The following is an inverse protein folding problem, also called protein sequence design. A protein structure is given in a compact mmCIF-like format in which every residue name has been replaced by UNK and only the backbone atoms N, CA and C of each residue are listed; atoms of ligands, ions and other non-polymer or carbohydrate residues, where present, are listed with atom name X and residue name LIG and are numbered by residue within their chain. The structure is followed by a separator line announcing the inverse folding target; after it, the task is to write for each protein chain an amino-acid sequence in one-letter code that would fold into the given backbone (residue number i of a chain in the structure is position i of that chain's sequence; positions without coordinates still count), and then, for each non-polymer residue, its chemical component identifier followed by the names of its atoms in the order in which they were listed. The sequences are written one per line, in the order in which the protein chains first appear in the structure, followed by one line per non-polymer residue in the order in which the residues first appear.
data_IF_480084095454
#
_entry.id   IF_480084095454
#
_cell.length_a   1.000
_cell.length_b   1.000
_cell.length_c   1.000
_cell.angle_alpha   90.00
_cell.angle_beta   90.00
_cell.angle_gamma   90.00
#
_symmetry.space_group_name_H-M   'P 1'
#
loop_
_entity.id
_entity.type
_entity.pdbx_description
1 polymer ?
#
# COMPACT_ATOMS: atom_id res chain seq x y z
N UNK A 1 -15.77 15.18 -2.69
CA UNK A 1 -15.42 14.44 -1.90
C UNK A 1 -14.27 13.78 -2.42
N UNK A 2 -13.01 13.75 -2.52
CA UNK A 2 -11.86 13.02 -3.08
C UNK A 2 -11.84 11.62 -2.55
N UNK A 3 -11.69 10.59 -2.80
CA UNK A 3 -11.76 9.48 -2.70
C UNK A 3 -10.24 9.37 -2.44
N UNK A 4 -9.72 8.71 -0.77
CA UNK A 4 -8.17 8.47 -0.37
C UNK A 4 -7.77 7.23 -1.30
N UNK A 5 -6.77 7.63 -2.07
CA UNK A 5 -6.01 6.40 -2.61
C UNK A 5 -5.63 5.80 -1.91
N UNK A 6 -5.62 4.79 -1.23
CA UNK A 6 -4.47 4.04 -0.83
C UNK A 6 -3.99 2.73 -1.44
N UNK A 7 -2.86 2.40 -1.52
CA UNK A 7 -1.83 1.71 -1.96
C UNK A 7 -1.52 0.89 -1.17
N UNK A 8 -0.88 -0.68 -1.57
CA UNK A 8 -0.51 -1.79 -1.02
C UNK A 8 0.58 -1.93 -1.78
N UNK A 9 2.02 -2.48 -0.90
CA UNK A 9 2.95 -2.72 -2.12
C UNK A 9 3.27 -4.31 -1.40
N UNK A 10 3.21 -5.23 -2.11
CA UNK A 10 4.37 -6.30 -1.85
C UNK A 10 5.13 -6.75 -2.59
N UNK A 11 6.66 -6.21 -2.19
CA UNK A 11 7.92 -6.67 -3.10
C UNK A 11 7.82 -8.25 -3.16
N UNK A 12 7.58 -9.12 -4.29
CA UNK A 12 8.42 -10.19 -4.39
C UNK A 12 9.73 -10.83 -5.41
N UNK A 13 10.81 -11.02 -4.94
CA UNK A 13 12.11 -11.79 -5.11
C UNK A 13 11.30 -13.34 -6.01
N UNK A 14 11.58 -12.71 -7.38
CA UNK A 14 11.93 -14.14 -8.14
C UNK A 14 13.06 -14.33 -8.55
N UNK A 15 13.32 -15.54 -8.33
CA UNK A 15 14.99 -16.11 -9.12
C UNK A 15 14.37 -17.21 -10.33
N UNK A 16 14.55 -16.46 -11.23
CA UNK A 16 14.74 -17.34 -12.50
C UNK A 16 15.58 -17.48 -13.03
N UNK A 17 15.78 -19.39 -12.65
CA UNK A 17 16.69 -20.01 -13.44
C UNK A 17 16.20 -21.06 -14.45
N UNK A 18 16.20 -20.46 -15.84
CA UNK A 18 15.47 -21.35 -16.97
C UNK A 18 14.70 -20.60 -17.90
N UNK A 19 14.67 -20.89 -19.30
CA UNK A 19 14.11 -20.71 -20.39
C UNK A 19 12.87 -20.99 -20.31
N UNK A 20 11.98 -20.29 -19.76
CA UNK A 20 10.57 -20.22 -20.25
C UNK A 20 9.97 -19.18 -20.42
N UNK A 21 9.57 -18.08 -20.66
CA UNK A 21 8.61 -17.30 -20.83
C UNK A 21 7.37 -17.50 -19.97
N UNK A 22 7.08 -17.15 -18.53
CA UNK A 22 6.67 -17.52 -18.61
C UNK A 22 6.52 -16.22 -17.72
N UNK A 23 5.38 -15.95 -18.28
CA UNK A 23 4.58 -14.18 -17.35
C UNK A 23 3.95 -15.02 -16.47
N UNK A 24 4.64 -14.81 -15.47
CA UNK A 24 4.36 -14.70 -13.90
C UNK A 24 3.07 -13.87 -13.64
N UNK A 25 1.79 -14.44 -13.50
CA UNK A 25 1.19 -12.91 -13.16
C UNK A 25 1.41 -12.14 -12.00
N UNK A 26 1.96 -11.11 -12.04
CA UNK A 26 2.06 -9.83 -11.00
C UNK A 26 1.39 -10.82 -9.67
N UNK A 27 1.95 -11.43 -8.21
CA UNK A 27 1.40 -11.48 -7.05
C UNK A 27 0.88 -10.09 -6.55
N UNK A 28 -0.56 -10.03 -7.05
CA UNK A 28 -1.04 -8.64 -6.40
C UNK A 28 -1.53 -9.38 -5.18
N UNK A 29 -1.36 -8.73 -4.29
CA UNK A 29 -1.97 -9.54 -2.97
C UNK A 29 -3.92 -8.07 -3.02
N UNK A 30 -4.80 -8.92 -4.28
CA UNK A 30 -5.33 -8.09 -4.94
C UNK A 30 -7.01 -9.22 -4.00
N UNK A 31 -7.93 -9.01 -2.65
CA UNK A 31 -8.49 -10.13 -2.17
C UNK A 31 -9.50 -10.08 -3.03
N UNK A 32 -10.11 -9.38 -4.22
CA UNK A 32 -11.29 -9.07 -4.42
C UNK A 32 -10.93 -10.92 -5.71
N UNK A 33 -9.60 -10.91 -6.22
CA UNK A 33 -9.71 -12.44 -6.62
C UNK A 33 -9.30 -13.51 -6.03
N UNK A 34 -9.86 -13.42 -4.55
CA UNK A 34 -10.01 -14.84 -3.47
C UNK A 34 -11.13 -14.20 -2.27
N UNK A 35 -12.39 -14.16 -3.15
CA UNK A 35 -13.64 -13.86 -2.43
C UNK A 35 -14.16 -15.06 -1.12
N UNK A 36 -13.52 -15.96 -1.13
CA UNK A 36 -13.73 -17.32 -0.49
C UNK A 36 -12.64 -16.54 0.85
N UNK A 37 -11.69 -16.24 0.99
CA UNK A 37 -11.09 -16.60 1.75
C UNK A 37 -11.03 -14.16 2.37
N UNK A 38 -12.16 -13.50 1.80
CA UNK A 38 -11.93 -12.26 2.37
C UNK A 38 -12.82 -12.20 3.37
N UNK A 39 -12.71 -11.80 5.02
CA UNK A 39 -12.98 -12.04 5.79
C UNK A 39 -14.03 -10.80 6.22
N UNK A 40 -13.59 -9.62 5.48
CA UNK A 40 -14.94 -8.49 5.47
C UNK A 40 -15.33 -8.26 4.27
N UNK A 41 -16.38 -7.52 4.38
CA UNK A 41 -17.06 -6.96 2.87
C UNK A 41 -16.27 -5.69 3.21
N UNK A 42 -15.60 -5.03 1.92
CA UNK A 42 -15.31 -3.43 1.98
C UNK A 42 -17.24 -2.51 1.87
N UNK A 43 -17.45 -1.69 2.42
CA UNK A 43 -18.02 -0.54 2.08
C UNK A 43 -18.47 -0.83 0.95
N UNK A 44 -19.84 -0.22 0.37
CA UNK A 44 -19.83 0.09 -1.21
C UNK A 44 -18.98 1.12 -1.47
N UNK A 45 -19.13 2.21 -0.70
CA UNK A 45 -18.32 3.50 -1.12
C UNK A 45 -16.46 3.38 -0.81
N UNK A 46 -15.98 2.37 -0.69
CA UNK A 46 -14.46 2.30 -0.68
C UNK A 46 -14.33 1.13 -1.83
N UNK A 47 -13.42 1.97 -2.67
CA UNK A 47 -12.56 1.32 -4.07
C UNK A 47 -11.03 1.65 -3.52
N UNK A 48 -10.39 -0.02 -3.06
CA UNK A 48 -9.01 -0.44 -2.57
C UNK A 48 -8.33 -0.04 -3.98
N UNK A 49 -7.81 1.13 -3.93
CA UNK A 49 -6.47 0.95 -5.59
C UNK A 49 -5.10 0.39 -4.84
N UNK A 50 -4.33 -0.22 -5.90
CA UNK A 50 -3.33 -0.68 -5.86
C UNK A 50 -1.97 -0.29 -6.44
N UNK A 51 -0.97 0.47 -6.42
CA UNK A 51 -0.10 1.21 -6.86
C UNK A 51 1.12 0.38 -6.91
N UNK A 52 1.80 0.01 -7.84
CA UNK A 52 2.87 -0.46 -8.30
C UNK A 52 4.38 0.11 -7.56
N UNK A 53 5.37 -0.29 -7.33
CA UNK A 53 6.50 0.08 -7.07
C UNK A 53 7.08 1.21 -7.97
N UNK A 54 6.75 1.11 -9.54
CA UNK A 54 7.32 1.99 -10.13
C UNK A 54 6.76 3.64 -10.29
N UNK A 55 5.37 3.30 -10.03
CA UNK A 55 4.05 4.63 -9.81
C UNK A 55 4.32 5.42 -8.47
N UNK A 56 4.69 4.77 -7.39
CA UNK A 56 5.21 4.90 -5.76
C UNK A 56 6.63 5.54 -6.26
N UNK A 57 7.68 5.19 -7.52
CA UNK A 57 8.92 5.91 -6.87
C UNK A 57 8.34 7.41 -8.04
N UNK A 58 7.61 7.25 -8.87
CA UNK A 58 7.65 8.61 -9.86
C UNK A 58 7.10 9.38 -9.39
N UNK A 59 5.61 9.39 -8.30
CA UNK A 59 4.66 10.26 -7.41
C UNK A 59 5.61 10.37 -6.32
N UNK A 60 7.05 10.04 -5.67
CA UNK A 60 7.66 10.34 -4.87
C UNK A 60 8.84 11.07 -5.38
N UNK A 61 9.28 10.99 -6.36
CA UNK A 61 9.93 12.25 -7.56
C UNK A 61 9.02 13.23 -7.41
N UNK A 62 7.89 13.52 -7.74
CA UNK A 62 6.67 14.38 -8.23
C UNK A 62 6.98 15.87 -7.26
N UNK A 63 6.63 16.62 -7.63
CA UNK A 63 6.48 17.90 -6.93
C UNK A 63 5.54 17.52 -5.40
N UNK A 64 4.29 17.03 -6.31
CA UNK A 64 2.67 16.53 -5.42
C UNK A 64 3.13 15.25 -4.63
N UNK A 65 4.22 14.91 -3.79
CA UNK A 65 4.63 13.96 -3.27
C UNK A 65 3.25 13.17 -2.15
N UNK A 66 3.17 12.08 -2.64
CA UNK A 66 2.02 11.52 -1.73
C UNK A 66 2.93 11.08 -0.14
N UNK A 67 1.75 10.96 0.78
CA UNK A 67 2.05 10.96 2.34
C UNK A 67 1.62 9.11 2.36
N UNK A 68 3.20 8.76 2.73
CA UNK A 68 3.68 7.55 2.97
C UNK A 68 3.34 7.48 4.14
N UNK A 69 2.56 6.10 4.78
CA UNK A 69 2.26 5.60 6.31
C UNK A 69 2.61 4.10 5.87
N UNK A 70 4.00 4.37 7.35
CA UNK A 70 3.90 2.60 7.60
C UNK A 70 2.74 2.13 8.26
N UNK A 71 2.10 1.10 8.41
CA UNK A 71 0.91 0.37 9.49
C UNK A 71 1.40 -1.01 10.07
N UNK A 72 3.03 -1.19 9.75
CA UNK A 72 3.46 -2.00 10.24
C UNK A 72 3.73 -1.74 11.73
N UNK A 73 4.16 -2.46 12.81
CA UNK A 73 4.26 -2.37 14.14
C UNK A 73 5.68 -1.35 14.43
N UNK A 74 5.56 -0.54 15.58
CA UNK A 74 6.31 0.47 15.73
C UNK A 74 7.80 0.22 15.92
N UNK A 75 7.67 -1.79 16.03
CA UNK A 75 9.31 -2.04 16.00
C UNK A 75 9.93 -2.13 14.78
N UNK A 76 9.08 -2.70 13.94
CA UNK A 76 9.59 -2.57 12.21
C UNK A 76 9.44 -1.26 11.97
N UNK A 77 8.77 -0.33 11.82
CA UNK A 77 9.03 1.38 11.69
C UNK A 77 10.73 1.14 12.16
N UNK A 78 10.71 1.37 13.13
CA UNK A 78 12.20 1.84 13.88
C UNK A 78 12.94 0.95 13.24
N UNK A 79 12.96 -0.30 12.89
CA UNK A 79 13.92 -1.15 12.48
C UNK A 79 14.71 -0.46 10.85
N UNK A 80 13.36 -0.22 9.85
CA UNK A 80 13.74 -0.09 8.87
C UNK A 80 12.48 0.44 8.43
N UNK A 81 12.27 1.81 7.35
CA UNK A 81 10.95 2.46 6.80
C UNK A 81 11.53 3.28 6.02
N UNK A 82 10.12 3.48 4.95
CA UNK A 82 11.00 4.28 3.67
C UNK A 82 11.03 5.72 3.99
N UNK A 83 11.46 6.40 3.84
CA UNK A 83 12.32 7.64 4.00
C UNK A 83 10.99 8.84 3.69
N UNK A 84 10.79 9.70 4.93
CA UNK A 84 9.93 10.30 4.90
C UNK A 84 8.33 9.88 5.76
N UNK A 85 8.16 8.32 5.33
CA UNK A 85 7.19 7.83 6.35
C UNK A 85 6.61 8.27 7.39
N UNK A 86 5.53 8.08 7.83
CA UNK A 86 5.11 8.07 9.02
C UNK A 86 4.40 7.13 10.07
N UNK A 87 4.86 6.53 10.91
CA UNK A 87 4.23 5.61 11.60
C UNK A 87 2.70 5.74 12.11
N UNK A 88 2.24 4.68 11.60
CA UNK A 88 0.61 4.98 12.22
C UNK A 88 0.11 2.94 12.08
N UNK A 89 0.67 2.23 13.36
CA UNK A 89 -0.02 1.11 13.54
C UNK A 89 -0.88 0.21 13.14
N UNK A 90 -1.44 -0.46 12.26
CA UNK A 90 -2.68 -0.68 12.18
C UNK A 90 -3.77 -1.21 13.37
N UNK A 91 -3.31 -1.49 14.74
CA UNK A 91 -3.51 -2.15 15.59
C UNK A 91 -4.40 -0.58 15.80
N UNK A 92 -3.46 0.59 16.15
CA UNK A 92 -3.53 2.39 16.59
C UNK A 92 -3.94 3.40 15.67
N UNK A 93 -4.30 2.39 14.18
CA UNK A 93 -4.49 2.97 13.22
C UNK A 93 -5.95 4.05 13.26
N UNK A 94 -6.94 3.85 13.70
CA UNK A 94 -8.28 4.55 13.95
C UNK A 94 -7.65 5.80 14.99
N UNK A 95 -7.04 6.36 15.51
CA UNK A 95 -6.91 7.14 16.48
C UNK A 95 -5.93 8.24 15.52
N UNK A 96 -5.13 8.10 14.51
CA UNK A 96 -4.22 8.68 13.90
C UNK A 96 -5.22 9.00 12.34
N UNK A 97 -6.51 9.11 12.36
CA UNK A 97 -7.23 8.96 10.97
C UNK A 97 -7.68 10.58 10.97
N UNK A 98 -7.67 11.48 12.42
CA UNK A 98 -8.16 12.84 12.31
C UNK A 98 -6.71 13.49 12.01
N UNK A 99 -5.63 13.12 11.57
CA UNK A 99 -4.59 13.69 11.92
C UNK A 99 -4.17 13.52 9.65
N UNK A 100 -5.06 12.86 9.57
CA UNK A 100 -4.25 12.04 7.67
C UNK A 100 -5.27 12.91 7.02
N UNK A 101 -4.16 13.54 6.45
CA UNK A 101 -4.71 15.03 5.09
C UNK A 101 -5.62 14.56 4.21
N UNK A 102 -6.88 15.29 3.75
CA UNK A 102 -7.56 14.59 2.84
C UNK A 102 -7.43 15.49 1.44
N UNK A 103 -6.18 16.28 1.70
CA UNK A 103 -6.04 16.88 -0.17
C UNK A 103 -5.14 16.44 -1.02
N UNK A 104 -4.11 15.64 -0.49
CA UNK A 104 -3.49 14.60 -1.13
C UNK A 104 -3.42 13.51 -0.76
N UNK A 105 -2.73 12.35 -1.87
CA UNK A 105 -2.84 11.04 -1.59
C UNK A 105 -2.41 10.54 -0.66
N UNK A 106 -2.51 9.32 -0.50
CA UNK A 106 -2.06 8.69 0.55
C UNK A 106 -1.63 7.25 0.32
N UNK A 107 -0.36 7.06 0.90
CA UNK A 107 -0.20 5.42 0.42
C UNK A 107 0.49 4.72 1.65
N UNK A 108 -0.17 3.67 2.16
CA UNK A 108 -0.10 2.89 3.01
C UNK A 108 0.84 1.80 2.62
N UNK A 109 1.56 1.20 3.40
CA UNK A 109 2.21 0.39 3.04
C UNK A 109 3.02 -0.84 4.98
#
# INVERSE_FOLDING_TARGET
MTPHKFYLYLSGAALALGLSLLIAPSAGADPSKYPEFAQQTLPADVTPEFIGIDQLIADIKASAKPLLIDVRTKEEFDEVHILGAQSAPLAEFKEYLPSIPRDKPVVLY
#
